data_IF_919475517839
#
_entry.id   IF_919475517839
#
_cell.length_a   1.000
_cell.length_b   1.000
_cell.length_c   1.000
_cell.angle_alpha   90.00
_cell.angle_beta   90.00
_cell.angle_gamma   90.00
#
_symmetry.space_group_name_H-M   'P 1'
#
loop_
_entity.id
_entity.type
_entity.pdbx_description
1 polymer ?
#
# COMPACT_ATOMS: atom_id res chain seq x y z
N UNK A 1 -13.49 28.73 -53.06
CA UNK A 1 -14.02 27.60 -52.99
C UNK A 1 -13.24 27.45 -51.99
N UNK A 2 -14.21 26.51 -51.02
CA UNK A 2 -14.45 26.55 -49.53
C UNK A 2 -13.26 26.36 -48.54
N UNK A 3 -13.19 27.08 -47.34
CA UNK A 3 -12.71 27.29 -45.98
C UNK A 3 -12.80 25.79 -45.95
N UNK A 4 -12.10 24.86 -45.52
CA UNK A 4 -12.22 23.66 -44.74
C UNK A 4 -11.57 23.65 -43.12
N UNK A 5 -12.10 24.63 -42.26
CA UNK A 5 -11.45 24.88 -40.74
C UNK A 5 -11.65 23.70 -40.14
N UNK A 6 -10.82 22.65 -39.62
CA UNK A 6 -10.91 21.30 -39.31
C UNK A 6 -11.99 21.27 -38.58
N UNK A 7 -12.74 20.86 -38.00
CA UNK A 7 -13.73 20.91 -36.58
C UNK A 7 -12.30 20.46 -35.51
N UNK A 8 -13.20 21.24 -34.14
CA UNK A 8 -12.06 20.64 -33.16
C UNK A 8 -12.62 19.12 -33.32
N UNK A 9 -11.13 18.25 -33.13
CA UNK A 9 -11.30 17.05 -32.89
C UNK A 9 -12.61 16.59 -31.49
N UNK A 10 -13.82 15.96 -31.33
CA UNK A 10 -14.81 15.66 -29.85
C UNK A 10 -13.87 15.66 -28.93
N UNK A 11 -13.63 16.26 -28.13
CA UNK A 11 -13.50 16.03 -26.29
C UNK A 11 -13.50 14.37 -26.15
N UNK A 12 -13.20 13.63 -25.96
CA UNK A 12 -13.10 12.33 -25.88
C UNK A 12 -13.85 12.12 -24.66
N UNK A 13 -14.91 11.34 -24.56
CA UNK A 13 -15.73 11.43 -23.24
C UNK A 13 -14.70 10.58 -22.30
N UNK A 14 -14.52 10.61 -21.02
CA UNK A 14 -13.78 9.99 -20.59
C UNK A 14 -14.87 9.12 -18.98
N UNK A 15 -14.88 8.53 -18.86
CA UNK A 15 -15.87 7.27 -17.61
C UNK A 15 -14.71 7.09 -16.12
N UNK A 16 -15.27 7.70 -15.63
CA UNK A 16 -14.83 7.97 -13.77
C UNK A 16 -15.71 6.80 -13.14
N UNK A 17 -15.31 6.38 -12.47
CA UNK A 17 -16.38 5.25 -11.68
C UNK A 17 -16.01 5.34 -10.01
N UNK A 18 -17.01 5.73 -9.54
CA UNK A 18 -16.68 5.74 -8.02
C UNK A 18 -17.84 4.77 -6.63
N UNK A 19 -17.62 4.43 -5.75
CA UNK A 19 -17.86 4.03 -4.86
C UNK A 19 -18.49 4.87 -3.77
N UNK A 20 -19.95 5.54 -3.70
CA UNK A 20 -20.54 6.19 -2.52
C UNK A 20 -20.67 5.41 -1.46
N UNK A 21 -19.88 6.21 -0.66
CA UNK A 21 -20.35 5.52 1.07
C UNK A 21 -21.00 6.34 2.36
N UNK A 22 -22.05 5.65 2.52
CA UNK A 22 -22.65 6.18 3.60
C UNK A 22 -22.48 5.87 5.11
N UNK A 23 -22.62 6.57 6.23
CA UNK A 23 -22.12 6.37 7.69
C UNK A 23 -20.94 5.68 7.63
N UNK A 24 -19.54 6.50 7.01
CA UNK A 24 -18.70 6.05 6.99
C UNK A 24 -17.88 7.26 6.96
N UNK A 25 -17.08 7.93 7.76
CA UNK A 25 -15.87 8.66 8.07
C UNK A 25 -14.63 8.71 7.29
N UNK A 26 -14.93 9.05 6.43
CA UNK A 26 -13.30 8.96 5.13
C UNK A 26 -12.13 9.83 5.56
N UNK A 27 -12.57 11.13 6.01
CA UNK A 27 -11.85 12.03 6.23
C UNK A 27 -10.69 11.42 7.11
N UNK A 28 -10.01 10.26 7.50
CA UNK A 28 -8.63 9.49 7.75
C UNK A 28 -8.11 8.75 6.47
N UNK A 29 -8.86 8.12 5.60
CA UNK A 29 -8.41 8.04 4.07
C UNK A 29 -8.24 8.73 3.49
N UNK A 30 -8.75 9.85 3.57
CA UNK A 30 -8.21 11.57 2.95
C UNK A 30 -6.55 12.18 3.19
N UNK A 31 -6.53 11.63 4.45
CA UNK A 31 -5.84 12.11 4.93
C UNK A 31 -4.13 10.90 4.54
N UNK A 32 -4.67 9.21 4.76
CA UNK A 32 -4.15 8.82 4.01
C UNK A 32 -3.45 8.76 2.32
N UNK A 33 -4.21 9.24 1.74
CA UNK A 33 -3.89 9.31 0.59
C UNK A 33 -3.30 10.65 0.05
N UNK A 34 -3.14 12.00 0.80
CA UNK A 34 -2.55 12.92 0.71
C UNK A 34 -0.81 12.45 1.61
N UNK A 35 -0.47 11.62 2.43
CA UNK A 35 0.53 10.97 2.72
C UNK A 35 0.54 10.46 1.56
N UNK A 36 0.00 8.96 0.81
CA UNK A 36 0.56 8.41 -0.68
C UNK A 36 1.08 9.15 -1.62
N UNK A 37 0.26 10.40 -2.06
CA UNK A 37 0.61 11.66 -3.16
C UNK A 37 2.25 11.69 -2.92
N UNK A 38 2.41 12.59 -1.69
CA UNK A 38 3.52 12.97 -1.07
C UNK A 38 4.64 12.01 -1.18
N UNK A 39 4.44 10.74 -0.75
CA UNK A 39 5.64 9.04 -0.81
C UNK A 39 5.87 9.15 -2.13
N UNK A 40 4.89 9.12 -3.32
CA UNK A 40 4.83 8.82 -4.01
C UNK A 40 5.78 9.94 -4.88
N UNK A 41 5.75 11.58 -4.94
CA UNK A 41 6.35 12.61 -5.39
C UNK A 41 8.03 12.58 -4.90
N UNK A 42 7.92 11.58 -3.43
CA UNK A 42 9.25 12.29 -2.77
C UNK A 42 10.27 10.87 -3.86
N UNK A 43 9.54 9.49 -3.79
CA UNK A 43 9.90 8.27 -4.68
C UNK A 43 10.38 9.32 -6.50
N UNK A 44 9.66 9.93 -6.96
CA UNK A 44 9.98 10.49 -8.44
C UNK A 44 10.94 11.08 -8.37
N UNK A 45 11.24 11.86 -7.14
CA UNK A 45 12.08 13.38 -6.95
C UNK A 45 13.50 12.52 -6.66
N UNK A 46 13.99 11.14 -5.80
CA UNK A 46 14.59 10.72 -5.86
C UNK A 46 15.38 9.69 -7.03
N UNK A 47 14.76 9.38 -8.42
CA UNK A 47 14.62 8.40 -9.23
C UNK A 47 14.46 7.24 -8.87
N UNK A 48 13.60 6.72 -8.06
CA UNK A 48 13.56 5.58 -7.39
C UNK A 48 12.01 5.12 -8.38
N UNK A 49 12.05 3.65 -8.83
CA UNK A 49 10.71 3.62 -9.46
C UNK A 49 9.98 2.66 -8.93
N UNK A 50 9.83 3.40 -7.50
CA UNK A 50 8.57 3.02 -6.87
C UNK A 50 7.01 3.38 -7.22
N UNK A 51 6.02 2.69 -7.02
CA UNK A 51 5.19 2.92 -7.42
C UNK A 51 3.68 2.50 -7.10
N UNK A 52 3.24 3.94 -6.29
CA UNK A 52 1.88 3.99 -5.70
C UNK A 52 1.03 4.10 -6.43
N UNK A 53 -0.46 3.96 -5.93
CA UNK A 53 -1.50 4.41 -6.71
C UNK A 53 -2.21 5.10 -5.54
N UNK A 54 -2.27 6.15 -5.58
CA UNK A 54 -3.31 7.56 -4.74
C UNK A 54 -4.26 7.53 -5.53
N UNK A 55 -5.50 6.63 -5.52
CA UNK A 55 -6.45 6.89 -5.69
C UNK A 55 -7.97 7.66 -5.01
N UNK A 56 -8.34 8.39 -5.80
CA UNK A 56 -9.32 9.79 -4.82
C UNK A 56 -10.30 9.35 -4.23
N UNK A 57 -10.12 10.31 -3.29
CA UNK A 57 -10.81 10.07 -1.87
C UNK A 57 -11.92 11.04 -1.72
N UNK A 58 -12.92 11.97 -1.52
CA UNK A 58 -13.61 12.82 -1.38
C UNK A 58 -14.06 12.36 -0.16
N UNK A 59 -14.15 12.75 0.79
CA UNK A 59 -15.08 12.92 2.07
C UNK A 59 -16.40 14.32 1.88
N UNK A 60 -17.24 13.88 1.81
CA UNK A 60 -18.68 14.92 1.46
C UNK A 60 -19.00 15.47 2.65
N UNK A 61 -19.15 14.62 4.13
CA UNK A 61 -19.12 15.28 5.33
C UNK A 61 -18.88 14.35 6.24
N UNK A 62 -18.85 14.26 7.19
CA UNK A 62 -18.29 13.11 8.21
C UNK A 62 -18.62 12.36 8.46
N UNK A 63 -19.84 11.72 7.58
CA UNK A 63 -20.19 10.22 7.86
C UNK A 63 -20.68 10.07 5.91
N UNK A 64 -20.25 10.56 5.14
CA UNK A 64 -20.53 10.59 3.89
C UNK A 64 -19.35 10.75 2.64
N UNK A 65 -19.02 10.22 1.59
CA UNK A 65 -18.26 10.45 0.92
C UNK A 65 -17.38 9.53 0.09
N UNK A 66 -16.99 9.58 -1.46
CA UNK A 66 -17.13 8.90 -2.65
C UNK A 66 -15.61 8.55 -2.34
N UNK A 67 -15.36 7.44 -2.62
CA UNK A 67 -14.21 6.78 -3.18
C UNK A 67 -14.06 6.34 -4.72
N UNK A 68 -12.73 7.05 -5.50
CA UNK A 68 -12.40 6.26 -6.68
C UNK A 68 -12.37 4.51 -7.10
N UNK A 69 -13.33 4.37 -8.25
CA UNK A 69 -13.23 2.67 -8.07
C UNK A 69 -12.09 2.71 -9.03
N UNK A 70 -11.17 1.61 -8.37
CA UNK A 70 -9.78 1.08 -8.92
C UNK A 70 -10.09 -0.31 -10.53
N UNK A 71 -10.38 0.43 -11.48
CA UNK A 71 -10.53 -0.30 -12.16
C UNK A 71 -9.47 -1.54 -12.88
N UNK A 72 -10.12 -2.48 -12.99
CA UNK A 72 -8.83 -3.58 -13.81
C UNK A 72 -7.87 -4.44 -12.56
N UNK A 73 -9.03 -3.96 -11.37
CA UNK A 73 -7.98 -4.55 -9.86
C UNK A 73 -8.61 -5.98 -9.47
N UNK A 74 -8.31 -7.07 -8.78
CA UNK A 74 -9.23 -7.82 -7.74
C UNK A 74 -8.46 -7.77 -6.34
N UNK A 75 -8.44 -7.83 -5.53
CA UNK A 75 -8.40 -8.35 -3.90
C UNK A 75 -7.35 -9.55 -4.42
N UNK A 76 -6.68 -9.84 -3.57
CA UNK A 76 -6.09 -11.12 -3.53
C UNK A 76 -6.79 -12.24 -2.73
N UNK A 77 -7.53 -11.59 -1.64
CA UNK A 77 -8.81 -12.71 -1.64
C UNK A 77 -9.73 -13.02 -2.74
N UNK A 78 -10.70 -12.48 -3.39
CA UNK A 78 -11.08 -12.57 -4.77
C UNK A 78 -10.81 -13.38 -5.89
N UNK A 79 -9.44 -13.08 -5.44
CA UNK A 79 -8.39 -13.88 -6.90
C UNK A 79 -7.94 -15.78 -6.23
N UNK A 80 -7.90 -15.88 -4.84
CA UNK A 80 -7.64 -16.54 -4.45
C UNK A 80 -9.20 -17.58 -3.76
N UNK A 81 -10.50 -17.40 -4.34
CA UNK A 81 -11.42 -17.88 -4.21
C UNK A 81 -11.68 -18.52 -5.49
N UNK A 82 -11.14 -18.10 -6.73
CA UNK A 82 -11.22 -18.53 -7.91
C UNK A 82 -10.75 -20.23 -7.94
N UNK A 83 -11.79 -20.56 -8.84
CA UNK A 83 -11.59 -22.20 -8.72
C UNK A 83 -10.62 -22.52 -9.70
N UNK A 84 -10.01 -22.08 -10.43
CA UNK A 84 -8.47 -21.54 -11.51
C UNK A 84 -7.25 -21.31 -10.03
N UNK A 85 -7.72 -21.29 -9.40
CA UNK A 85 -6.76 -20.41 -8.79
C UNK A 85 -5.74 -21.42 -7.67
N UNK A 86 -4.35 -21.86 -8.03
CA UNK A 86 -3.38 -22.69 -7.10
C UNK A 86 -2.45 -21.45 -5.98
N UNK A 87 -1.96 -21.06 -6.28
CA UNK A 87 -0.83 -20.42 -6.00
C UNK A 87 -0.80 -18.70 -6.89
N UNK A 88 -0.06 -17.77 -6.07
CA UNK A 88 0.09 -16.32 -6.77
C UNK A 88 1.41 -16.58 -8.16
N UNK A 89 2.30 -17.58 -7.70
CA UNK A 89 3.41 -17.31 -8.77
C UNK A 89 2.70 -18.32 -9.75
N UNK A 90 1.32 -19.16 -9.71
CA UNK A 90 0.86 -19.65 -11.21
C UNK A 90 -0.08 -18.34 -11.54
N UNK A 91 -0.75 -18.24 -11.05
CA UNK A 91 -1.46 -16.97 -11.52
C UNK A 91 -0.96 -16.03 -12.27
N UNK A 92 0.84 -15.57 -11.83
CA UNK A 92 1.30 -14.82 -12.65
C UNK A 92 1.76 -15.43 -14.53
N UNK A 93 2.27 -16.34 -14.26
CA UNK A 93 2.29 -17.90 -15.30
C UNK A 93 1.15 -17.73 -16.11
N UNK A 94 0.09 -17.63 -15.61
CA UNK A 94 -1.47 -17.96 -16.12
C UNK A 94 -2.08 -16.95 -17.20
N UNK A 95 -1.85 -15.85 -16.34
CA UNK A 95 -1.91 -14.46 -16.50
C UNK A 95 -0.87 -13.81 -17.61
N UNK A 96 0.16 -14.06 -17.98
CA UNK A 96 1.46 -13.29 -18.45
C UNK A 96 2.13 -14.03 -19.28
N UNK A 97 2.05 -15.51 -19.15
CA UNK A 97 3.21 -16.60 -19.66
C UNK A 97 4.02 -16.95 -18.94
N UNK A 98 5.00 -17.21 -19.60
CA UNK A 98 6.59 -18.47 -19.33
C UNK A 98 7.22 -16.66 -18.58
N UNK A 99 8.11 -17.38 -17.88
CA UNK A 99 8.81 -16.26 -16.86
C UNK A 99 9.89 -15.69 -17.65
N UNK A 100 10.43 -15.89 -18.95
CA UNK A 100 10.81 -15.48 -19.49
C UNK A 100 10.58 -14.39 -21.20
N UNK A 101 9.35 -14.52 -20.73
CA UNK A 101 8.26 -13.94 -21.54
C UNK A 101 8.61 -12.54 -21.25
N UNK A 102 8.90 -10.93 -22.26
CA UNK A 102 8.50 -10.02 -21.70
C UNK A 102 7.45 -9.36 -20.96
N UNK A 103 6.17 -9.74 -20.91
CA UNK A 103 4.62 -9.12 -20.32
C UNK A 103 5.56 -10.25 -18.80
N UNK A 104 5.69 -11.77 -18.79
CA UNK A 104 5.71 -11.83 -17.45
C UNK A 104 6.87 -10.85 -16.66
N UNK A 105 8.28 -10.65 -17.20
CA UNK A 105 9.17 -9.74 -16.98
C UNK A 105 8.53 -8.30 -16.38
N UNK A 106 7.88 -7.50 -17.17
CA UNK A 106 7.23 -6.36 -17.11
C UNK A 106 6.17 -6.59 -15.97
N UNK A 107 5.03 -7.21 -15.90
CA UNK A 107 4.41 -7.81 -14.54
C UNK A 107 5.02 -8.26 -13.10
N UNK A 108 5.85 -8.86 -13.36
CA UNK A 108 6.32 -8.94 -11.89
C UNK A 108 7.69 -8.07 -11.54
N UNK A 109 7.93 -7.20 -12.36
CA UNK A 109 8.59 -5.77 -12.07
C UNK A 109 7.93 -4.99 -11.49
N UNK A 110 6.49 -4.66 -12.11
CA UNK A 110 5.40 -3.91 -11.58
C UNK A 110 4.95 -4.31 -9.88
N UNK A 111 4.85 -5.32 -10.19
CA UNK A 111 4.54 -6.56 -8.93
C UNK A 111 5.83 -6.25 -7.34
N UNK A 112 7.10 -6.46 -7.71
CA UNK A 112 8.18 -6.16 -7.00
C UNK A 112 8.12 -4.30 -6.59
N UNK A 113 7.96 -3.88 -7.45
CA UNK A 113 7.95 -2.57 -7.64
C UNK A 113 7.17 -1.54 -6.33
N UNK A 114 5.79 -1.75 -7.03
CA UNK A 114 4.51 -1.56 -5.79
C UNK A 114 4.41 -2.30 -4.49
N UNK A 115 4.67 -3.58 -4.58
CA UNK A 115 4.64 -4.03 -3.15
C UNK A 115 5.88 -3.62 -2.12
N UNK A 116 7.02 -3.09 -2.79
CA UNK A 116 8.58 -2.72 -2.14
C UNK A 116 7.66 -1.09 -1.90
N UNK A 117 6.67 -0.16 -2.67
CA UNK A 117 6.19 0.86 -2.15
C UNK A 117 4.94 1.20 -0.94
N UNK A 118 4.53 0.03 -1.33
CA UNK A 118 3.25 0.20 -0.10
C UNK A 118 3.77 -0.33 0.83
N UNK A 119 4.80 -1.51 1.23
CA UNK A 119 5.13 -1.90 2.18
C UNK A 119 5.39 -1.13 3.35
N UNK A 120 6.45 0.11 2.82
CA UNK A 120 6.96 1.23 2.91
C UNK A 120 5.85 1.99 3.68
N UNK A 121 4.66 2.28 2.68
CA UNK A 121 3.59 2.51 3.41
C UNK A 121 3.17 2.72 4.67
N UNK A 122 3.26 0.76 4.96
CA UNK A 122 2.42 0.45 5.72
C UNK A 122 3.35 0.28 7.15
N UNK A 123 4.01 0.21 6.68
CA UNK A 123 5.71 0.79 7.91
C UNK A 123 5.59 2.03 8.53
N UNK A 124 5.50 3.40 7.18
CA UNK A 124 5.45 4.65 7.91
C UNK A 124 4.47 5.10 8.63
N UNK A 125 3.19 4.58 8.27
CA UNK A 125 1.81 5.29 8.60
C UNK A 125 0.97 4.11 9.67
N UNK A 126 2.26 3.17 10.01
CA UNK A 126 1.30 1.91 11.00
C UNK A 126 0.06 1.47 10.48
N UNK A 127 -0.28 1.47 9.01
CA UNK A 127 -1.38 0.80 8.83
C UNK A 127 -1.81 -0.40 9.36
N UNK A 128 -2.44 -0.20 9.97
CA UNK A 128 -3.27 -1.90 10.77
C UNK A 128 -4.32 -2.90 9.65
N UNK A 129 -4.87 -3.62 9.88
CA UNK A 129 -5.71 -4.86 9.23
C UNK A 129 -5.51 -5.19 7.65
N UNK A 130 -4.11 -4.97 7.54
CA UNK A 130 -3.60 -5.85 6.25
C UNK A 130 -4.28 -7.49 5.81
N UNK A 131 -5.32 -7.42 5.39
CA UNK A 131 -5.26 -9.01 5.06
C UNK A 131 -5.96 -9.17 3.49
N UNK A 132 -5.70 -10.34 2.66
CA UNK A 132 -5.78 -10.53 1.48
C UNK A 132 -7.48 -9.95 0.84
N UNK A 133 -8.09 -9.17 1.20
CA UNK A 133 -8.93 -8.67 1.03
C UNK A 133 -8.65 -7.35 0.82
N UNK A 134 -7.83 -6.65 1.34
CA UNK A 134 -7.27 -4.86 1.12
C UNK A 134 -6.09 -4.82 0.30
N UNK A 135 -5.85 -5.82 -0.32
CA UNK A 135 -5.09 -5.74 -1.29
C UNK A 135 -4.86 -6.40 -2.30
N UNK A 136 -4.99 -5.27 -3.24
CA UNK A 136 -5.28 -5.91 -4.80
C UNK A 136 -4.68 -5.90 -6.07
N UNK A 137 -4.61 -6.71 -6.65
CA UNK A 137 -3.31 -6.92 -8.05
C UNK A 137 -4.20 -6.23 -9.25
N UNK A 138 -3.74 -5.93 -10.29
CA UNK A 138 -3.98 -4.91 -11.68
C UNK A 138 -4.14 -5.54 -12.93
N UNK A 139 -4.28 -5.77 -13.52
CA UNK A 139 -4.25 -6.43 -14.84
C UNK A 139 -2.95 -6.29 -15.23
N UNK A 140 -1.82 -4.98 -15.10
CA UNK A 140 -0.78 -5.36 -15.48
C UNK A 140 0.38 -5.53 -14.08
N UNK A 141 0.33 -6.41 -12.94
CA UNK A 141 0.87 -6.98 -12.06
C UNK A 141 0.91 -5.80 -11.04
N UNK A 142 0.41 -4.61 -10.83
CA UNK A 142 1.03 -3.56 -9.99
C UNK A 142 -0.07 -3.92 -8.42
N UNK A 143 0.66 -3.98 -7.16
CA UNK A 143 -0.48 -4.29 -6.38
C UNK A 143 -0.47 -2.77 -5.87
N UNK A 144 -2.23 -2.69 -4.82
CA UNK A 144 -2.35 -1.58 -4.70
C UNK A 144 -3.16 -1.68 -3.24
N UNK A 145 -3.06 -0.63 -2.48
CA UNK A 145 -3.66 -1.53 -0.66
C UNK A 145 -4.96 -0.20 -1.27
N UNK A 146 -6.23 -0.90 -0.60
CA UNK A 146 -7.26 -0.02 -0.27
C UNK A 146 -7.47 -0.49 1.20
N UNK A 147 -8.60 0.76 1.53
CA UNK A 147 -9.34 0.95 2.79
C UNK A 147 -8.05 1.08 4.31
N UNK A 148 -8.01 2.36 4.26
CA UNK A 148 -6.99 2.94 4.98
C UNK A 148 -7.59 3.03 6.59
N UNK A 149 -8.63 2.72 7.14
CA UNK A 149 -9.50 3.02 8.30
C UNK A 149 -9.00 3.09 9.25
N UNK A 150 -7.01 2.40 9.50
CA UNK A 150 -6.69 1.78 10.47
C UNK A 150 -4.98 2.28 10.21
N UNK A 151 -5.10 3.51 10.45
CA UNK A 151 -3.75 4.06 10.62
C UNK A 151 -3.33 5.13 11.65
N UNK A 152 -1.88 5.29 11.90
CA UNK A 152 -0.98 5.56 12.79
C UNK A 152 -1.64 4.83 14.24
N UNK A 153 -1.43 3.87 14.22
CA UNK A 153 -1.62 2.94 15.21
C UNK A 153 -2.75 2.29 15.60
N UNK A 154 -3.54 2.87 15.48
CA UNK A 154 -5.15 2.73 15.83
C UNK A 154 -5.03 1.03 14.85
N UNK A 155 -5.50 0.20 15.50
CA UNK A 155 -5.86 -1.13 15.16
C UNK A 155 -7.60 -1.64 15.55
N UNK A 156 -7.78 -2.63 15.03
CA UNK A 156 -9.08 -3.23 15.25
C UNK A 156 -8.83 -3.93 16.63
N UNK A 157 -9.45 -4.00 17.72
CA UNK A 157 -9.23 -4.30 18.73
C UNK A 157 -8.30 -3.57 19.86
N UNK A 158 -8.17 -2.72 20.16
CA UNK A 158 -6.83 -1.64 20.03
C UNK A 158 -6.54 -2.20 20.79
N UNK A 159 -5.76 -2.45 22.27
CA UNK A 159 -4.22 -2.72 22.12
C UNK A 159 -4.00 -3.94 22.42
N UNK A 160 -5.21 -5.07 21.96
CA UNK A 160 -4.89 -6.46 21.93
C UNK A 160 -4.83 -6.76 20.65
N UNK A 161 -4.15 -5.79 19.55
CA UNK A 161 -4.16 -6.28 18.34
C UNK A 161 -3.01 -6.77 18.07
N UNK A 162 -3.23 -7.99 17.49
CA UNK A 162 -2.14 -9.23 17.21
C UNK A 162 -1.08 -8.79 16.32
N UNK A 163 -1.57 -7.66 15.51
CA UNK A 163 -0.48 -7.62 14.20
C UNK A 163 0.34 -6.56 14.64
N UNK A 164 1.31 -7.35 14.72
CA UNK A 164 3.03 -6.63 15.34
C UNK A 164 3.81 -6.72 13.97
N UNK A 165 3.69 -7.38 12.68
CA UNK A 165 4.56 -7.30 11.70
C UNK A 165 4.74 -5.86 10.95
N UNK A 166 5.71 -5.54 10.81
CA UNK A 166 5.87 -3.86 10.03
C UNK A 166 5.06 -3.59 8.83
N UNK A 167 5.03 -4.69 8.15
CA UNK A 167 4.24 -5.00 7.00
C UNK A 167 4.09 -6.36 6.50
N UNK A 168 2.52 -6.64 5.48
CA UNK A 168 2.35 -7.91 5.02
C UNK A 168 3.11 -8.94 3.71
N UNK A 169 4.10 -9.37 4.28
CA UNK A 169 4.96 -9.92 3.62
C UNK A 169 4.62 -11.49 3.23
N UNK A 170 3.81 -12.45 2.94
CA UNK A 170 3.81 -13.83 2.97
C UNK A 170 4.54 -14.71 2.00
N UNK A 171 4.82 -15.60 2.75
CA UNK A 171 5.77 -16.69 1.60
C UNK A 171 5.03 -16.89 0.04
N UNK A 172 3.69 -17.10 0.11
CA UNK A 172 3.24 -17.19 -1.61
C UNK A 172 3.82 -15.90 -1.85
N UNK A 173 3.24 -14.77 -1.47
CA UNK A 173 4.26 -13.32 -2.24
C UNK A 173 5.82 -13.66 -2.75
N UNK A 174 6.65 -14.31 -1.95
CA UNK A 174 7.53 -14.00 -1.89
C UNK A 174 8.29 -15.50 -3.12
N UNK A 175 7.39 -16.35 -3.22
CA UNK A 175 7.31 -17.85 -4.00
C UNK A 175 6.79 -17.25 -5.33
N UNK A 176 5.87 -16.01 -5.53
CA UNK A 176 5.77 -15.26 -6.43
C UNK A 176 7.05 -14.81 -7.43
N UNK A 177 7.94 -14.17 -6.58
CA UNK A 177 8.99 -13.54 -6.55
C UNK A 177 10.27 -14.32 -7.09
N UNK A 178 10.01 -15.94 -6.69
CA UNK A 178 10.47 -17.12 -7.31
C UNK A 178 11.43 -17.27 -5.91
N UNK A 179 11.17 -16.90 -4.74
CA UNK A 179 12.12 -17.00 -3.45
C UNK A 179 12.78 -16.43 -3.04
N UNK A 180 13.81 -16.51 -1.82
CA UNK A 180 14.66 -15.23 -1.24
C UNK A 180 15.99 -15.10 -1.89
N UNK A 181 16.07 -16.33 -2.99
CA UNK A 181 17.36 -15.75 -3.75
C UNK A 181 16.99 -15.67 -5.01
N UNK A 182 15.81 -14.69 -5.26
CA UNK A 182 15.59 -14.72 -6.67
C UNK A 182 16.10 -13.49 -6.89
N UNK A 183 15.90 -12.82 -8.29
CA UNK A 183 16.99 -11.71 -8.47
C UNK A 183 15.79 -10.54 -8.14
N UNK A 184 14.32 -10.89 -8.32
CA UNK A 184 13.02 -9.75 -8.24
C UNK A 184 13.02 -9.79 -6.40
N UNK A 185 13.38 -10.85 -5.55
CA UNK A 185 13.42 -10.48 -4.34
C UNK A 185 14.61 -9.69 -3.45
N UNK A 186 15.84 -9.93 -4.24
CA UNK A 186 16.59 -9.47 -3.69
C UNK A 186 16.57 -7.62 -4.01
N UNK A 187 15.85 -7.55 -5.42
CA UNK A 187 15.08 -6.05 -6.23
C UNK A 187 14.33 -5.47 -5.19
N UNK A 188 13.61 -6.24 -4.80
CA UNK A 188 11.99 -5.58 -3.38
C UNK A 188 13.18 -5.34 -2.52
N UNK A 189 14.07 -6.03 -1.85
CA UNK A 189 14.70 -5.76 -0.74
C UNK A 189 15.76 -4.32 -0.91
N UNK A 190 16.51 -4.14 -2.05
CA UNK A 190 16.98 -2.98 -2.35
C UNK A 190 16.00 -1.50 -2.64
N UNK A 191 14.78 -1.84 -3.33
CA UNK A 191 13.75 -0.67 -3.02
C UNK A 191 13.31 -0.11 -1.88
N UNK A 192 13.42 -1.02 -0.90
CA UNK A 192 13.03 -0.74 0.31
C UNK A 192 13.97 -0.20 0.88
N UNK A 193 15.00 -0.78 0.80
CA UNK A 193 16.30 0.07 1.23
C UNK A 193 16.04 1.60 0.75
N UNK A 194 16.22 1.82 -0.13
CA UNK A 194 16.31 3.04 -1.12
C UNK A 194 14.83 3.93 -1.25
N UNK A 195 14.15 3.26 -0.98
CA UNK A 195 13.02 3.94 -0.64
C UNK A 195 12.76 4.58 0.58
N UNK A 196 13.38 3.74 1.81
CA UNK A 196 13.37 4.26 3.29
C UNK A 196 14.45 5.28 3.27
N UNK A 197 15.61 5.25 2.66
CA UNK A 197 16.30 6.21 3.03
C UNK A 197 15.98 7.64 2.11
N UNK A 198 15.33 7.53 1.14
CA UNK A 198 14.82 8.23 0.45
C UNK A 198 13.44 9.06 1.45
N UNK A 199 12.67 8.53 2.00
CA UNK A 199 11.89 8.81 3.15
C UNK A 199 12.06 9.31 4.39
N UNK A 200 13.29 9.05 4.88
CA UNK A 200 13.90 9.67 5.82
C UNK A 200 14.50 10.69 5.61
N UNK A 201 15.22 11.27 4.42
CA UNK A 201 15.28 12.79 4.36
C UNK A 201 14.34 13.37 4.27
N UNK A 202 12.86 13.07 4.10
CA UNK A 202 11.95 13.61 4.16
C UNK A 202 10.78 14.07 5.21
N UNK A 203 11.62 13.17 5.97
CA UNK A 203 10.72 12.81 7.85
C UNK A 203 9.65 13.90 8.22
N UNK A 204 10.71 15.81 7.79
CA UNK A 204 9.59 16.64 8.39
C UNK A 204 8.64 17.18 7.47
N UNK A 205 8.78 16.79 6.20
CA UNK A 205 7.33 17.23 5.29
C UNK A 205 6.01 16.09 5.72
N UNK A 206 6.57 15.07 5.89
CA UNK A 206 5.18 13.90 6.41
C UNK A 206 5.09 14.33 8.11
N UNK A 207 5.81 14.58 8.59
CA UNK A 207 5.31 14.71 10.02
C UNK A 207 5.01 15.93 10.37
N UNK A 208 5.07 17.11 9.66
CA UNK A 208 4.36 18.25 9.15
C UNK A 208 2.53 17.94 8.86
N UNK A 209 2.43 17.62 7.76
CA UNK A 209 0.89 16.77 7.48
C UNK A 209 0.09 16.38 8.32
N UNK A 210 0.88 15.23 8.93
CA UNK A 210 0.43 15.00 10.33
C UNK A 210 0.19 15.81 11.39
N UNK A 211 1.11 16.77 11.83
CA UNK A 211 1.21 17.29 12.75
C UNK A 211 -0.49 18.54 12.62
N UNK A 212 -0.53 18.96 10.90
CA UNK A 212 -1.61 19.92 10.60
C UNK A 212 -2.78 19.10 10.87
N UNK A 213 -2.82 18.27 10.25
CA UNK A 213 -4.24 17.37 10.50
C UNK A 213 -4.55 16.84 11.75
N UNK A 214 -3.61 17.10 12.84
CA UNK A 214 -3.79 16.78 14.11
C UNK A 214 -4.42 17.67 14.79
N UNK A 215 -4.41 18.71 14.50
CA UNK A 215 -4.28 19.96 15.27
C UNK A 215 -6.41 20.35 15.32
N UNK A 216 -6.98 19.85 16.55
CA UNK A 216 -8.52 19.89 16.70
C UNK A 216 -9.14 19.28 15.88
N UNK A 217 -8.65 17.83 15.55
CA UNK A 217 -8.93 17.11 14.80
C UNK A 217 -10.18 16.28 15.41
N UNK A 218 -11.03 16.24 14.49
CA UNK A 218 -12.25 15.05 15.12
C UNK A 218 -12.08 13.46 14.51
N UNK A 219 -11.34 13.40 13.66
CA UNK A 219 -10.66 12.16 12.77
C UNK A 219 -10.69 10.90 13.72
N UNK A 220 -10.93 9.76 13.95
CA UNK A 220 -10.84 8.54 14.76
C UNK A 220 -8.99 8.17 15.05
N UNK A 221 -8.13 8.96 14.17
CA UNK A 221 -6.75 8.10 14.56
C UNK A 221 -6.40 9.61 15.60
N UNK A 222 -7.02 10.75 15.35
CA UNK A 222 -6.34 11.61 16.69
C UNK A 222 -7.15 11.56 18.33
N UNK A 223 -8.67 10.83 17.49
CA UNK A 223 -9.51 10.93 18.66
C UNK A 223 -8.99 10.35 20.19
N UNK A 224 -8.35 9.29 20.22
CA UNK A 224 -8.11 8.23 21.19
C UNK A 224 -6.64 7.74 21.63
N UNK A 225 -5.75 9.33 21.20
CA UNK A 225 -4.30 9.32 21.14
C UNK A 225 -4.01 10.69 21.52
N UNK A 226 -2.88 11.13 21.89
CA UNK A 226 -2.33 12.41 22.43
C UNK A 226 -1.49 12.60 20.57
N UNK A 227 -1.86 13.45 19.83
CA UNK A 227 -1.22 14.22 18.96
C UNK A 227 0.76 14.00 18.48
N UNK A 228 0.82 14.47 19.92
CA UNK A 228 2.19 14.76 20.33
C UNK A 228 2.97 13.10 20.09
N UNK A 229 2.18 12.62 21.03
CA UNK A 229 2.68 10.99 21.01
C UNK A 229 2.50 10.33 19.38
N UNK A 230 1.71 10.27 18.86
CA UNK A 230 1.66 10.20 17.53
C UNK A 230 2.97 10.37 16.51
N UNK A 231 3.07 11.98 16.67
CA UNK A 231 4.16 12.52 15.64
C UNK A 231 5.42 12.02 16.21
N UNK A 232 5.96 11.65 18.04
CA UNK A 232 7.00 11.22 18.06
C UNK A 232 7.10 9.49 17.88
N UNK A 233 5.82 8.86 18.06
CA UNK A 233 6.09 7.52 17.62
C UNK A 233 6.47 7.40 16.01
N UNK A 234 5.77 8.08 15.17
CA UNK A 234 6.12 8.44 13.92
C UNK A 234 7.66 8.66 13.72
N UNK A 235 8.16 10.05 14.05
CA UNK A 235 9.68 10.58 14.11
C UNK A 235 10.32 9.16 14.49
N UNK A 236 10.10 8.40 15.57
CA UNK A 236 10.95 7.52 15.95
C UNK A 236 10.91 5.78 14.55
N UNK A 237 9.94 6.25 13.70
CA UNK A 237 10.11 4.71 12.72
C UNK A 237 10.96 5.68 11.68
N UNK A 238 11.04 6.72 11.17
CA UNK A 238 12.40 7.26 10.12
C UNK A 238 13.80 6.91 11.06
N UNK A 239 13.99 6.42 12.04
CA UNK A 239 15.40 6.45 12.35
C UNK A 239 16.66 7.56 12.41
N UNK A 240 15.76 8.78 11.91
CA UNK A 240 16.71 9.24 11.99
C UNK A 240 18.46 9.95 12.54
N UNK A 241 18.68 8.76 13.42
CA UNK A 241 19.75 8.66 14.17
C UNK A 241 20.28 7.72 13.61
N UNK A 242 20.08 7.19 12.28
CA UNK A 242 21.05 5.99 11.79
C UNK A 242 21.42 6.16 10.46
N UNK A 243 22.60 5.92 10.09
CA UNK A 243 23.46 5.96 8.75
C UNK A 243 22.51 5.17 7.82
N UNK A 244 23.52 5.26 6.63
CA UNK A 244 22.56 4.40 5.57
C UNK A 244 23.24 3.00 5.69
N UNK A 245 24.39 3.03 6.67
CA UNK A 245 25.10 0.92 6.97
C UNK A 245 23.77 0.68 7.37
N UNK A 246 23.51 1.70 8.96
CA UNK A 246 22.75 1.20 9.58
C UNK A 246 21.05 0.78 9.23
N UNK A 247 20.54 1.61 8.42
CA UNK A 247 19.39 1.81 7.58
C UNK A 247 19.34 0.67 6.98
N UNK A 248 20.30 -0.05 6.30
CA UNK A 248 20.22 -1.21 5.36
C UNK A 248 20.38 -2.68 6.14
N UNK A 249 20.82 -2.73 7.45
CA UNK A 249 20.49 -3.58 8.48
C UNK A 249 19.22 -3.75 8.92
N UNK A 250 18.33 -2.36 9.41
CA UNK A 250 17.77 -2.63 9.80
C UNK A 250 16.19 -2.42 8.87
N UNK A 251 16.22 -1.91 7.35
CA UNK A 251 15.27 -2.97 6.90
C UNK A 251 15.57 -4.37 6.46
N UNK A 252 16.35 -4.56 6.42
CA UNK A 252 16.75 -6.02 6.41
C UNK A 252 16.10 -7.13 7.37
N UNK A 253 15.91 -6.67 8.61
CA UNK A 253 15.64 -6.92 9.67
C UNK A 253 14.10 -6.83 9.63
N UNK A 254 13.79 -5.23 9.42
CA UNK A 254 11.77 -5.82 8.89
C UNK A 254 11.42 -6.49 7.80
N UNK A 255 12.16 -7.08 7.24
CA UNK A 255 11.89 -7.73 6.33
C UNK A 255 11.59 -9.42 6.66
N UNK A 256 12.91 -9.57 7.39
CA UNK A 256 12.70 -10.92 8.06
C UNK A 256 11.94 -11.05 9.45
N UNK A 257 10.84 -9.97 10.00
CA UNK A 257 10.20 -9.77 10.74
C UNK A 257 8.77 -9.81 10.09
N UNK A 258 8.36 -9.46 8.61
CA UNK A 258 7.58 -9.51 7.84
C UNK A 258 7.18 -10.51 7.57
N UNK A 259 8.36 -11.94 6.65
CA UNK A 259 8.31 -12.84 6.11
C UNK A 259 8.05 -13.85 7.72
N UNK A 260 6.93 -13.95 6.78
CA UNK A 260 6.00 -15.96 7.79
C UNK A 260 6.05 -15.54 9.19
N UNK A 261 6.14 -14.09 9.59
CA UNK A 261 5.13 -13.94 10.72
C UNK A 261 3.98 -14.24 11.62
N UNK A 262 4.45 -15.30 12.24
CA UNK A 262 3.35 -16.40 13.19
C UNK A 262 1.83 -15.30 13.21
N UNK A 263 2.31 -14.28 13.97
CA UNK A 263 1.30 -13.30 14.29
C UNK A 263 0.52 -12.84 12.75
N UNK A 264 0.96 -13.10 12.10
CA UNK A 264 0.38 -12.27 10.79
C UNK A 264 -0.60 -13.40 10.40
N UNK A 265 -0.25 -14.61 10.26
CA UNK A 265 -1.06 -15.82 10.40
C UNK A 265 -1.86 -15.93 11.53
N UNK A 266 -1.77 -15.90 12.36
CA UNK A 266 -2.97 -15.75 13.49
C UNK A 266 -4.09 -14.64 13.39
N UNK A 267 -3.38 -13.26 12.53
CA UNK A 267 -4.28 -12.65 12.12
C UNK A 267 -5.18 -13.06 11.28
N UNK A 268 -4.82 -14.01 9.44
CA UNK A 268 -5.31 -14.00 8.89
C UNK A 268 -6.08 -15.03 9.06
N UNK A 269 -5.61 -16.06 10.07
CA UNK A 269 -6.87 -17.12 10.60
C UNK A 269 -7.97 -16.72 11.25
N UNK A 270 -7.64 -15.86 12.17
CA UNK A 270 -9.06 -15.23 12.57
C UNK A 270 -10.27 -13.68 11.29
N UNK A 271 -9.32 -13.28 10.70
CA UNK A 271 -10.02 -12.77 9.70
C UNK A 271 -10.78 -13.97 8.37
N UNK A 272 -9.89 -15.14 8.66
CA UNK A 272 -10.89 -16.39 8.06
C UNK A 272 -12.16 -16.70 8.67
N UNK A 273 -12.08 -16.61 9.86
CA UNK A 273 -13.17 -17.30 11.06
C UNK A 273 -14.19 -16.07 10.87
N UNK A 274 -14.05 -15.07 10.82
CA UNK A 274 -14.93 -13.64 11.15
C UNK A 274 -15.20 -13.46 9.98
N UNK A 275 -14.42 -13.55 8.66
CA UNK A 275 -14.79 -12.60 7.62
C UNK A 275 -15.03 -13.43 6.33
N UNK A 276 -14.73 -14.84 6.87
CA UNK A 276 -14.29 -15.55 5.35
C UNK A 276 -12.94 -15.21 4.60
N UNK A 277 -12.06 -14.50 5.07
CA UNK A 277 -10.60 -13.99 4.09
C UNK A 277 -9.98 -15.16 3.92
N UNK A 278 -9.48 -15.51 2.80
CA UNK A 278 -8.51 -16.69 2.86
C UNK A 278 -7.17 -15.84 3.11
N UNK A 279 -6.58 -16.41 3.79
CA UNK A 279 -4.90 -16.23 4.21
C UNK A 279 -3.80 -16.10 2.77
#
# INVERSE_FOLDING_TARGET
MSSHVAAPQAKEWDCVAFIVKSNDDLRQEVLCQQIIRQLQDIFLSADLPLRLLPYEIIATSASTGMIEYIKNAVSLDALKKRDSYTTLADHFLKTYGQTDSAAYKTAMTNFVRSMAAYSLVCYFLQIKDRHNGNIMIDSDGHVVHIDFGFILGIAPGGRFSLETAPFKLTGEMVDAMGGTQSDYFKAYVIFLIQGFLALQQHADTILMMIAIMAQESSCPCFLSQNPRDILNTTKQLFRLDFNQSQVIKYVISLVRRSHNSYRTRQYDVFQRMTNGILP
#
